data_IF_662706868897
#
_entry.id   IF_662706868897
#
_cell.length_a   1.000
_cell.length_b   1.000
_cell.length_c   1.000
_cell.angle_alpha   90.00
_cell.angle_beta   90.00
_cell.angle_gamma   90.00
#
_symmetry.space_group_name_H-M   'P 1'
#
loop_
_entity.id
_entity.type
_entity.pdbx_description
1 polymer ?
#
# COMPACT_ATOMS: atom_id res chain seq x y z
N UNK A 1 -10.80 -35.79 46.14
CA UNK A 1 -11.79 -36.11 45.23
C UNK A 1 -12.82 -34.98 44.55
N UNK A 2 -12.98 -34.52 43.90
CA UNK A 2 -13.94 -34.22 42.61
C UNK A 2 -13.62 -33.60 41.41
N UNK A 3 -13.94 -34.34 40.26
CA UNK A 3 -14.14 -34.14 38.82
C UNK A 3 -15.32 -33.27 38.50
N UNK A 4 -15.55 -32.88 37.46
CA UNK A 4 -15.84 -31.98 36.40
C UNK A 4 -17.13 -30.81 36.04
N UNK A 5 -17.21 -30.48 34.54
CA UNK A 5 -18.19 -30.08 34.50
C UNK A 5 -18.05 -28.41 34.29
N UNK A 6 -17.41 -27.43 33.51
CA UNK A 6 -17.99 -26.81 32.16
C UNK A 6 -17.18 -26.46 31.00
N UNK A 7 -17.58 -26.66 29.87
CA UNK A 7 -17.34 -26.23 28.88
C UNK A 7 -18.27 -26.13 28.32
N UNK A 8 -18.35 -25.29 27.04
CA UNK A 8 -19.36 -24.87 25.79
C UNK A 8 -20.02 -24.19 25.96
N UNK A 9 -19.75 -22.67 25.60
CA UNK A 9 -20.75 -22.02 24.84
C UNK A 9 -20.27 -19.95 24.52
N UNK A 10 -19.59 -20.16 23.12
CA UNK A 10 -18.88 -19.23 22.37
C UNK A 10 -18.66 -19.05 20.92
N UNK A 11 -19.38 -19.89 20.08
CA UNK A 11 -19.01 -20.20 18.73
C UNK A 11 -20.38 -19.78 18.06
N UNK A 12 -21.42 -19.79 17.81
CA UNK A 12 -23.11 -19.28 17.51
C UNK A 12 -23.11 -17.88 17.15
N UNK A 13 -22.28 -16.79 17.78
CA UNK A 13 -23.14 -15.74 17.77
C UNK A 13 -22.03 -14.92 16.34
N UNK A 14 -20.93 -15.73 15.85
CA UNK A 14 -20.33 -15.00 15.01
C UNK A 14 -20.33 -15.38 13.42
N UNK A 15 -21.44 -16.66 13.53
CA UNK A 15 -21.88 -17.44 12.05
C UNK A 15 -22.85 -16.43 11.52
N UNK A 16 -23.90 -16.11 12.74
CA UNK A 16 -25.52 -15.78 12.71
C UNK A 16 -24.73 -14.05 11.78
N UNK A 17 -23.94 -13.44 12.37
CA UNK A 17 -24.34 -12.26 12.11
C UNK A 17 -22.86 -12.42 10.93
N UNK A 18 -22.13 -12.88 10.18
CA UNK A 18 -21.27 -13.35 9.06
C UNK A 18 -23.14 -13.43 7.98
N UNK A 19 -24.02 -14.67 8.53
CA UNK A 19 -24.71 -15.11 7.34
C UNK A 19 -25.89 -13.93 7.02
N UNK A 20 -26.16 -13.41 8.47
CA UNK A 20 -27.08 -11.82 7.66
C UNK A 20 -26.11 -10.87 6.97
N UNK A 21 -24.91 -10.59 6.95
CA UNK A 21 -24.05 -9.82 6.37
C UNK A 21 -24.09 -10.62 4.67
N UNK A 22 -24.21 -11.98 4.75
CA UNK A 22 -24.19 -12.78 2.93
C UNK A 22 -25.77 -12.50 2.57
N UNK A 23 -26.65 -12.95 3.56
CA UNK A 23 -28.35 -12.56 3.15
C UNK A 23 -28.42 -10.82 2.68
N UNK A 24 -28.12 -10.04 3.06
CA UNK A 24 -28.12 -8.47 2.90
C UNK A 24 -27.36 -8.38 1.69
N UNK A 25 -26.42 -9.04 0.94
CA UNK A 25 -25.51 -9.03 0.16
C UNK A 25 -26.43 -9.75 -1.01
N UNK A 26 -27.04 -10.76 -0.83
CA UNK A 26 -28.42 -11.24 -2.06
C UNK A 26 -29.49 -10.55 -2.09
N UNK A 27 -30.00 -9.45 -1.46
CA UNK A 27 -30.65 -9.03 -1.67
C UNK A 27 -30.48 -7.22 -2.62
N UNK A 28 -29.29 -7.22 -2.65
CA UNK A 28 -28.74 -6.21 -3.71
C UNK A 28 -28.71 -6.55 -4.76
N UNK A 29 -28.58 -8.20 -5.22
CA UNK A 29 -28.41 -8.73 -6.39
C UNK A 29 -29.55 -9.48 -7.62
N UNK A 30 -30.44 -8.54 -7.06
CA UNK A 30 -31.92 -8.24 -8.04
C UNK A 30 -31.64 -7.39 -9.34
N UNK A 31 -30.84 -6.89 -9.55
CA UNK A 31 -30.09 -6.00 -10.65
C UNK A 31 -29.03 -6.32 -11.17
N UNK A 32 -29.18 -6.98 -12.69
CA UNK A 32 -28.47 -6.89 -14.03
C UNK A 32 -27.00 -7.14 -13.46
N UNK A 33 -26.75 -8.25 -13.90
CA UNK A 33 -25.02 -8.29 -13.79
C UNK A 33 -23.70 -8.20 -14.69
N UNK A 34 -24.20 -7.30 -15.74
CA UNK A 34 -23.09 -6.73 -16.60
C UNK A 34 -22.51 -5.48 -16.28
N UNK A 35 -22.16 -4.51 -14.99
CA UNK A 35 -21.23 -3.98 -15.06
C UNK A 35 -19.87 -4.34 -14.00
N UNK A 36 -18.91 -4.02 -14.99
CA UNK A 36 -17.76 -3.83 -15.20
C UNK A 36 -17.42 -3.78 -13.60
N UNK A 37 -17.72 -3.12 -12.89
CA UNK A 37 -17.59 -2.48 -11.87
C UNK A 37 -17.04 -3.32 -10.20
N UNK A 38 -18.13 -4.86 -10.29
CA UNK A 38 -17.56 -5.36 -8.99
C UNK A 38 -16.79 -6.27 -9.20
N UNK A 39 -16.82 -6.71 -10.34
CA UNK A 39 -15.36 -8.09 -10.82
C UNK A 39 -14.16 -7.14 -10.77
N UNK A 40 -13.75 -5.81 -10.87
CA UNK A 40 -12.85 -5.51 -10.78
C UNK A 40 -12.45 -5.12 -9.44
N UNK A 41 -13.09 -5.10 -8.34
CA UNK A 41 -12.71 -4.23 -6.80
C UNK A 41 -12.34 -5.80 -6.47
N UNK A 42 -12.74 -7.18 -6.75
CA UNK A 42 -12.55 -8.09 -6.01
C UNK A 42 -10.95 -8.65 -6.69
N UNK A 43 -10.95 -8.38 -7.99
CA UNK A 43 -9.31 -8.72 -8.58
C UNK A 43 -8.15 -7.67 -7.71
N UNK A 44 -8.71 -6.44 -7.25
CA UNK A 44 -7.72 -5.64 -6.72
C UNK A 44 -7.13 -6.13 -5.17
N UNK A 45 -7.89 -6.93 -4.72
CA UNK A 45 -7.80 -7.51 -3.03
C UNK A 45 -6.81 -8.46 -3.54
N UNK A 46 -6.24 -8.97 -4.22
CA UNK A 46 -5.39 -10.07 -4.52
C UNK A 46 -3.62 -9.13 -5.64
N UNK A 47 -2.71 -9.21 -5.05
CA UNK A 47 -1.27 -8.87 -5.78
C UNK A 47 -0.95 -9.67 -7.14
N UNK A 48 -1.34 -11.12 -6.78
CA UNK A 48 -0.56 -11.68 -7.55
C UNK A 48 -1.34 -12.09 -8.86
N UNK A 49 -1.72 -12.09 -9.74
CA UNK A 49 -2.29 -12.58 -10.79
C UNK A 49 -1.57 -14.01 -11.70
N UNK A 50 -0.38 -13.99 -11.02
CA UNK A 50 0.83 -15.39 -11.73
C UNK A 50 0.66 -16.54 -11.17
N UNK A 51 0.20 -16.86 -9.84
CA UNK A 51 -0.42 -17.82 -9.34
C UNK A 51 -1.97 -18.95 -9.53
N UNK A 52 -2.47 -18.24 -10.56
CA UNK A 52 -3.83 -18.42 -11.29
C UNK A 52 -3.31 -19.74 -12.48
N UNK A 53 -2.16 -19.35 -13.02
CA UNK A 53 -1.98 -20.07 -14.40
C UNK A 53 -0.59 -20.92 -14.42
N UNK A 54 -0.33 -21.12 -13.11
CA UNK A 54 0.71 -22.28 -12.09
C UNK A 54 -0.17 -23.60 -11.80
N UNK A 55 -1.19 -23.34 -10.95
CA UNK A 55 -2.14 -24.45 -10.95
C UNK A 55 -2.33 -25.29 -12.20
N UNK A 56 -2.54 -25.04 -13.53
CA UNK A 56 -2.48 -25.46 -14.61
C UNK A 56 -1.32 -26.14 -15.40
N UNK A 57 -1.04 -27.00 -15.17
CA UNK A 57 0.17 -27.50 -15.44
C UNK A 57 0.52 -27.93 -17.08
N UNK A 58 1.25 -27.55 -17.41
CA UNK A 58 1.60 -28.04 -18.79
C UNK A 58 1.41 -29.10 -19.77
N UNK A 59 0.65 -28.86 -20.65
CA UNK A 59 0.39 -29.74 -21.48
C UNK A 59 -0.40 -29.64 -22.76
N UNK A 60 0.12 -29.44 -24.28
CA UNK A 60 -1.09 -28.64 -25.58
C UNK A 60 -2.08 -29.65 -25.74
N UNK A 61 -2.75 -28.56 -25.78
CA UNK A 61 -4.37 -28.78 -25.90
C UNK A 61 -4.94 -27.33 -27.13
N UNK A 62 -4.30 -28.16 -28.55
CA UNK A 62 -5.27 -27.40 -29.20
C UNK A 62 -6.79 -26.90 -28.86
N UNK A 63 -7.30 -25.54 -29.09
CA UNK A 63 -8.72 -25.44 -28.21
C UNK A 63 -9.05 -25.95 -26.96
N UNK A 64 -9.35 -24.68 -25.91
CA UNK A 64 -10.94 -24.70 -25.32
C UNK A 64 -11.58 -23.25 -25.30
N UNK A 65 -12.33 -23.19 -26.71
CA UNK A 65 -13.12 -21.96 -26.34
C UNK A 65 -14.59 -22.54 -25.87
N UNK A 66 -14.94 -23.90 -25.75
CA UNK A 66 -16.10 -24.19 -25.35
C UNK A 66 -16.35 -25.00 -24.02
N UNK A 67 -15.78 -25.53 -23.42
CA UNK A 67 -15.36 -26.24 -22.21
C UNK A 67 -15.73 -25.20 -20.94
N UNK A 68 -15.16 -23.77 -20.97
CA UNK A 68 -15.17 -23.00 -19.58
C UNK A 68 -16.17 -22.18 -19.79
N UNK A 69 -17.00 -22.21 -20.77
CA UNK A 69 -18.28 -21.40 -20.47
C UNK A 69 -19.70 -22.24 -20.11
N UNK A 70 -19.59 -23.35 -20.09
CA UNK A 70 -20.44 -24.79 -19.29
C UNK A 70 -20.30 -24.32 -17.86
N UNK A 71 -19.37 -24.39 -16.96
CA UNK A 71 -18.85 -23.88 -16.11
C UNK A 71 -19.07 -22.35 -15.10
N UNK A 72 -19.47 -21.67 -16.13
CA UNK A 72 -19.52 -20.19 -15.71
C UNK A 72 -20.78 -19.88 -16.26
N UNK A 73 -21.45 -20.59 -17.23
CA UNK A 73 -22.76 -20.00 -17.85
C UNK A 73 -23.68 -21.02 -17.41
N UNK A 74 -24.35 -21.08 -16.39
CA UNK A 74 -25.87 -21.51 -16.10
C UNK A 74 -26.47 -21.55 -14.80
N UNK A 75 -27.52 -21.35 -14.41
CA UNK A 75 -28.39 -21.13 -12.70
C UNK A 75 -27.54 -22.48 -11.91
N UNK A 76 -26.70 -21.48 -11.21
CA UNK A 76 -26.13 -22.59 -9.80
C UNK A 76 -24.31 -22.39 -10.49
N UNK A 77 -24.24 -21.43 -10.90
CA UNK A 77 -22.48 -21.31 -11.32
C UNK A 77 -21.84 -20.39 -9.94
N UNK A 78 -22.87 -19.47 -9.22
CA UNK A 78 -22.45 -19.57 -7.91
C UNK A 78 -22.01 -19.84 -6.44
N UNK A 79 -22.87 -21.12 -6.73
CA UNK A 79 -23.15 -22.06 -5.55
C UNK A 79 -21.91 -22.99 -5.50
N UNK A 80 -21.06 -23.68 -7.10
CA UNK A 80 -20.01 -23.82 -7.15
C UNK A 80 -18.90 -23.78 -7.22
N UNK A 81 -18.91 -22.16 -6.84
CA UNK A 81 -17.86 -21.16 -6.74
C UNK A 81 -17.60 -21.01 -5.29
N UNK A 82 -18.51 -21.01 -4.60
CA UNK A 82 -18.76 -21.08 -3.42
C UNK A 82 -18.45 -22.63 -2.65
N UNK A 83 -18.41 -23.32 -2.96
CA UNK A 83 -18.02 -24.56 -2.95
C UNK A 83 -16.51 -25.06 -3.25
N UNK A 84 -15.99 -24.81 -4.30
CA UNK A 84 -14.50 -24.81 -4.15
C UNK A 84 -13.67 -23.89 -3.11
N UNK A 85 -14.28 -22.58 -2.76
CA UNK A 85 -13.68 -21.48 -2.09
C UNK A 85 -13.83 -21.88 -0.68
N UNK A 86 -14.96 -23.05 -0.48
CA UNK A 86 -15.01 -23.72 0.97
C UNK A 86 -14.38 -25.11 0.98
N UNK A 87 -14.24 -25.63 -0.13
CA UNK A 87 -12.73 -26.66 0.14
C UNK A 87 -11.68 -26.36 -0.10
N UNK A 88 -11.13 -24.82 -0.69
CA UNK A 88 -9.74 -24.20 -0.70
C UNK A 88 -9.66 -23.62 1.07
N UNK A 89 -10.88 -23.46 1.93
CA UNK A 89 -10.51 -22.91 3.19
C UNK A 89 -9.93 -24.24 4.16
N UNK A 90 -10.90 -25.54 4.20
CA UNK A 90 -10.62 -26.25 4.68
C UNK A 90 -9.39 -27.04 4.88
N UNK A 91 -8.38 -26.95 3.98
CA UNK A 91 -6.57 -26.92 3.60
C UNK A 91 -5.81 -26.45 4.26
N UNK A 92 -6.21 -25.77 5.14
CA UNK A 92 -5.03 -24.81 5.56
C UNK A 92 -4.57 -25.11 6.75
N UNK A 93 -3.21 -25.80 7.01
CA UNK A 93 -3.71 -25.90 9.10
C UNK A 93 -3.09 -25.46 9.75
N UNK A 94 -3.49 -25.32 10.79
CA UNK A 94 -3.84 -24.31 12.25
C UNK A 94 -3.16 -25.05 13.12
N UNK A 95 -1.67 -24.02 13.09
CA UNK A 95 -1.27 -24.32 14.46
C UNK A 95 0.04 -23.13 14.33
N UNK A 96 0.14 -22.70 15.14
CA UNK A 96 1.48 -21.71 16.29
C UNK A 96 1.18 -20.16 15.74
N UNK A 97 1.13 -19.20 16.81
CA UNK A 97 1.79 -19.52 18.22
C UNK A 97 1.89 -17.95 18.42
N UNK A 98 0.96 -17.55 19.18
CA UNK A 98 1.30 -15.74 19.63
C UNK A 98 2.75 -15.57 20.57
N UNK A 99 3.81 -14.41 19.96
CA UNK A 99 4.70 -14.10 20.71
C UNK A 99 4.56 -12.49 20.18
N UNK A 100 4.59 -11.49 21.60
CA UNK A 100 4.09 -10.27 21.64
C UNK A 100 5.72 -9.61 21.91
N UNK A 101 5.93 -8.98 21.16
CA UNK A 101 6.91 -7.97 21.64
C UNK A 101 6.48 -6.11 21.48
N UNK A 102 6.28 -5.51 22.78
CA UNK A 102 5.90 -4.48 23.29
C UNK A 102 7.09 -3.67 22.30
N UNK A 103 6.26 -2.55 21.55
CA UNK A 103 7.23 -1.36 20.54
C UNK A 103 7.15 -0.14 21.50
N UNK A 104 8.57 0.83 21.59
CA UNK A 104 8.84 1.61 21.89
C UNK A 104 8.82 3.08 21.52
N UNK A 105 7.54 3.73 21.84
CA UNK A 105 6.93 5.32 21.67
C UNK A 105 8.02 5.73 21.42
N UNK A 106 8.48 6.22 20.04
CA UNK A 106 9.23 7.96 20.10
C UNK A 106 8.49 8.76 18.85
N UNK A 107 8.23 10.09 19.31
CA UNK A 107 8.38 11.19 18.88
C UNK A 107 9.79 11.58 18.26
N UNK A 108 9.66 11.65 17.04
CA UNK A 108 10.58 12.73 16.17
C UNK A 108 10.44 13.63 15.63
N UNK A 109 11.58 14.72 16.41
CA UNK A 109 11.40 15.94 16.13
C UNK A 109 12.79 16.00 16.06
N UNK A 110 13.21 15.94 14.58
CA UNK A 110 14.41 16.10 13.92
C UNK A 110 14.63 16.59 12.45
N UNK A 111 15.24 17.84 12.24
CA UNK A 111 15.00 18.13 10.71
C UNK A 111 16.12 17.58 10.09
N UNK A 112 15.63 16.85 9.22
CA UNK A 112 16.52 16.22 8.01
C UNK A 112 17.45 17.16 6.74
N UNK A 113 18.40 17.60 7.03
CA UNK A 113 18.87 17.85 6.02
C UNK A 113 19.98 16.84 5.18
N UNK A 114 20.09 16.81 4.06
CA UNK A 114 20.82 15.59 3.37
C UNK A 114 21.97 16.04 3.03
N UNK A 115 22.99 15.19 3.89
CA UNK A 115 24.28 15.31 3.42
C UNK A 115 24.47 14.76 1.87
N UNK A 116 24.86 15.04 1.19
CA UNK A 116 25.32 14.61 -0.30
C UNK A 116 26.91 14.28 0.20
N UNK A 117 27.19 13.06 0.13
CA UNK A 117 28.04 12.17 -0.32
C UNK A 117 28.35 11.73 -1.37
N UNK A 118 29.32 11.85 -2.38
CA UNK A 118 29.35 11.98 -3.65
C UNK A 118 29.68 10.20 -3.87
N UNK A 119 28.79 9.74 -4.85
CA UNK A 119 29.12 8.64 -4.94
C UNK A 119 29.55 8.68 -6.67
N UNK A 120 30.09 7.70 -7.12
CA UNK A 120 30.71 8.05 -8.50
C UNK A 120 30.28 7.55 -9.12
N UNK A 121 29.66 8.68 -10.49
CA UNK A 121 28.75 7.67 -11.73
C UNK A 121 29.68 7.08 -12.64
N UNK A 122 29.58 6.43 -12.91
CA UNK A 122 29.85 5.57 -14.12
C UNK A 122 29.07 4.49 -15.17
N UNK A 123 28.65 5.56 -16.62
CA UNK A 123 27.67 4.75 -17.05
C UNK A 123 28.73 3.72 -17.97
N UNK A 124 28.29 2.73 -18.10
CA UNK A 124 28.57 0.89 -19.16
C UNK A 124 28.55 0.19 -18.16
N UNK A 125 27.56 -0.44 -19.06
CA UNK A 125 26.93 -2.52 -19.39
C UNK A 125 26.67 -2.48 -17.58
N UNK A 126 25.65 -2.52 -17.19
CA UNK A 126 25.33 -3.12 -15.54
C UNK A 126 25.71 -4.49 -15.80
N UNK A 127 26.71 -4.40 -15.11
CA UNK A 127 27.14 -6.00 -14.73
C UNK A 127 27.09 -5.42 -12.72
N UNK A 128 26.45 -6.68 -12.66
CA UNK A 128 25.90 -6.79 -10.91
C UNK A 128 27.16 -6.51 -10.05
N UNK A 129 27.39 -6.49 -9.18
CA UNK A 129 28.62 -6.53 -7.95
C UNK A 129 28.31 -7.83 -8.19
N UNK A 130 29.75 -8.54 -7.41
CA UNK A 130 30.10 -9.69 -7.62
C UNK A 130 29.66 -10.50 -6.42
N UNK A 131 28.65 -9.80 -5.15
CA UNK A 131 28.59 -10.00 -4.14
C UNK A 131 27.05 -9.97 -4.36
N UNK A 132 26.29 -9.32 -5.43
CA UNK A 132 24.88 -9.56 -5.64
C UNK A 132 24.06 -10.77 -6.05
N UNK A 133 23.73 -11.55 -5.28
CA UNK A 133 22.36 -12.38 -5.63
C UNK A 133 21.06 -11.96 -6.62
N UNK A 134 20.79 -12.67 -7.72
CA UNK A 134 19.67 -12.53 -8.27
C UNK A 134 18.47 -13.08 -7.42
N UNK A 135 17.38 -12.31 -7.31
CA UNK A 135 16.23 -12.59 -6.24
C UNK A 135 14.84 -12.18 -7.47
N UNK A 136 13.64 -13.75 -7.62
CA UNK A 136 13.13 -14.12 -8.13
C UNK A 136 12.35 -12.25 -8.47
N UNK A 137 11.89 -11.40 -9.11
CA UNK A 137 11.28 -10.09 -9.13
C UNK A 137 10.26 -10.30 -8.43
N UNK A 138 9.14 -11.35 -8.44
CA UNK A 138 7.84 -11.69 -7.66
C UNK A 138 7.76 -11.93 -6.43
N UNK A 139 9.12 -12.33 -5.66
CA UNK A 139 9.49 -12.42 -4.50
C UNK A 139 8.74 -11.38 -3.37
N UNK A 140 8.86 -11.69 -2.36
CA UNK A 140 7.86 -10.68 -1.25
C UNK A 140 9.18 -9.65 -0.94
N UNK A 141 10.24 -10.03 -1.18
CA UNK A 141 11.36 -8.73 -0.69
C UNK A 141 11.26 -8.09 -1.19
N UNK A 142 12.04 -8.34 -3.09
CA UNK A 142 11.65 -7.44 -3.94
C UNK A 142 10.40 -6.43 -3.97
N UNK A 143 8.75 -7.32 -3.83
CA UNK A 143 8.03 -6.40 -4.20
C UNK A 143 7.90 -4.96 -2.46
N UNK A 144 8.73 -5.48 -1.34
CA UNK A 144 8.49 -4.95 -0.23
C UNK A 144 9.95 -3.49 -0.69
N UNK A 145 10.87 -3.99 -0.86
CA UNK A 145 11.68 -2.77 -1.01
C UNK A 145 10.92 -1.95 -2.41
N UNK A 146 11.06 -2.28 -3.41
CA UNK A 146 10.15 -1.55 -4.74
C UNK A 146 8.68 -1.06 -3.57
N UNK A 147 8.54 -1.11 -3.13
CA UNK A 147 7.79 -0.49 -2.36
C UNK A 147 7.51 0.55 -1.47
N UNK A 148 8.58 0.48 -1.16
CA UNK A 148 9.31 1.30 0.08
C UNK A 148 10.02 2.31 -0.70
N UNK A 149 10.82 2.36 -2.24
CA UNK A 149 11.18 3.10 -3.10
C UNK A 149 10.06 4.01 -3.52
N UNK A 150 9.12 3.46 -3.92
CA UNK A 150 7.60 3.93 -4.20
C UNK A 150 7.43 5.31 -3.59
N UNK A 151 6.83 4.58 -2.34
CA UNK A 151 6.65 5.70 -1.10
C UNK A 151 7.74 6.95 -0.69
N UNK A 152 8.58 6.17 -0.76
CA UNK A 152 9.81 7.76 -0.57
C UNK A 152 9.69 8.94 -2.41
N UNK A 153 9.75 8.48 -3.42
CA UNK A 153 9.09 8.64 -4.45
C UNK A 153 8.42 9.55 -4.53
N UNK A 154 6.95 8.51 -3.78
CA UNK A 154 6.08 9.64 -4.05
C UNK A 154 5.66 11.08 -2.77
N UNK A 155 6.46 10.87 -1.98
CA UNK A 155 6.66 11.46 -0.88
C UNK A 155 7.75 12.84 -1.81
N UNK A 156 8.69 12.52 -2.40
CA UNK A 156 9.29 13.36 -2.83
C UNK A 156 8.55 14.73 -4.45
N UNK A 157 7.60 13.66 -4.90
CA UNK A 157 7.35 13.92 -6.46
C UNK A 157 6.00 14.08 -6.27
N UNK A 158 4.83 13.26 -5.30
CA UNK A 158 3.45 13.24 -5.30
C UNK A 158 2.96 14.79 -4.66
N UNK A 159 1.71 15.20 -5.31
CA UNK A 159 0.57 15.85 -4.64
C UNK A 159 -0.83 15.55 -4.45
N UNK A 160 -1.44 16.35 -4.06
CA UNK A 160 -3.39 16.29 -4.14
C UNK A 160 -3.32 15.50 -5.42
N UNK A 161 -3.14 15.65 -6.69
CA UNK A 161 -3.47 15.16 -7.67
C UNK A 161 -2.47 14.27 -8.63
N UNK A 162 -1.36 14.21 -7.57
CA UNK A 162 -0.51 13.04 -8.47
C UNK A 162 0.19 12.33 -7.80
N UNK A 163 -0.08 10.96 -7.81
CA UNK A 163 0.14 9.73 -6.84
C UNK A 163 1.23 9.10 -7.69
N UNK A 164 1.59 8.38 -7.54
CA UNK A 164 1.98 7.17 -8.35
C UNK A 164 1.73 5.41 -7.86
N UNK A 165 1.63 4.35 -8.49
CA UNK A 165 1.11 3.01 -8.63
C UNK A 165 2.64 2.20 -9.04
N UNK A 166 3.22 1.13 -8.32
CA UNK A 166 4.16 0.79 -8.93
C UNK A 166 3.29 -1.08 -9.63
N UNK A 167 3.48 -1.05 -10.73
CA UNK A 167 2.63 -1.77 -11.24
C UNK A 167 3.75 -3.43 -11.62
N UNK A 168 5.26 -3.29 -12.27
CA UNK A 168 5.78 -4.51 -12.29
C UNK A 168 7.61 -4.79 -11.75
N UNK A 169 7.70 -5.10 -10.87
CA UNK A 169 9.21 -5.57 -10.74
C UNK A 169 9.67 -6.61 -11.97
N UNK A 170 10.42 -5.93 -12.68
CA UNK A 170 11.74 -6.51 -13.81
C UNK A 170 12.57 -7.45 -13.29
N UNK A 171 13.30 -6.62 -12.37
CA UNK A 171 14.58 -7.29 -11.87
C UNK A 171 14.61 -6.96 -10.30
N UNK A 172 15.26 -7.61 -9.94
CA UNK A 172 15.91 -7.83 -8.43
C UNK A 172 16.86 -8.45 -8.06
N UNK A 173 17.64 -8.02 -7.36
CA UNK A 173 18.64 -8.54 -6.39
C UNK A 173 19.06 -7.82 -5.08
N UNK A 174 19.70 -9.00 -4.13
CA UNK A 174 20.15 -8.05 -3.09
C UNK A 174 21.38 -8.67 -3.15
N UNK A 175 22.32 -7.55 -2.24
CA UNK A 175 23.85 -7.79 -1.87
C UNK A 175 23.98 -7.69 -0.42
N UNK A 176 24.33 -8.74 -0.01
CA UNK A 176 24.58 -8.60 1.90
C UNK A 176 25.79 -7.98 1.88
N UNK A 177 25.99 -6.58 2.55
CA UNK A 177 26.84 -5.90 2.80
C UNK A 177 27.57 -6.28 4.06
N UNK A 178 28.34 -6.87 4.64
CA UNK A 178 29.03 -7.43 5.98
C UNK A 178 28.82 -6.04 6.88
N UNK A 179 28.21 -6.18 7.66
CA UNK A 179 28.65 -5.24 8.91
C UNK A 179 27.56 -3.95 8.98
N UNK A 180 26.75 -3.81 7.58
CA UNK A 180 26.26 -2.71 7.35
C UNK A 180 24.43 -3.30 6.76
N UNK A 181 24.30 -4.34 6.48
CA UNK A 181 23.03 -4.51 6.27
C UNK A 181 22.64 -5.31 5.02
N UNK A 182 21.69 -5.22 4.70
CA UNK A 182 20.91 -5.61 3.06
C UNK A 182 20.43 -4.60 1.83
N UNK A 183 21.35 -4.47 0.70
CA UNK A 183 21.61 -3.82 -0.44
C UNK A 183 20.31 -4.29 -1.32
N UNK A 184 19.38 -3.70 -1.68
CA UNK A 184 18.60 -4.23 -2.97
C UNK A 184 18.80 -3.75 -4.17
N UNK A 185 18.85 -3.77 -5.80
CA UNK A 185 18.91 -3.57 -6.74
C UNK A 185 17.73 -3.47 -7.75
N UNK A 186 16.90 -2.84 -8.38
CA UNK A 186 15.81 -2.91 -8.41
C UNK A 186 15.66 -2.33 -9.73
N UNK A 187 14.63 -2.84 -10.82
CA UNK A 187 14.09 -2.34 -11.69
C UNK A 187 12.75 -2.96 -11.91
N UNK A 188 11.91 -1.76 -12.11
CA UNK A 188 10.46 -1.60 -11.90
C UNK A 188 9.39 -0.71 -12.41
N UNK A 189 8.56 -0.74 -13.35
CA UNK A 189 7.86 -0.13 -13.61
C UNK A 189 6.59 0.93 -12.29
N UNK A 190 6.66 2.33 -12.54
CA UNK A 190 5.93 2.85 -12.31
C UNK A 190 4.65 4.08 -12.76
N UNK A 191 3.74 3.79 -12.43
CA UNK A 191 3.05 4.67 -13.47
C UNK A 191 1.71 5.76 -12.56
N UNK A 192 1.51 6.98 -12.97
CA UNK A 192 0.97 7.93 -12.62
C UNK A 192 -0.37 7.66 -12.49
N UNK A 193 -1.33 7.36 -11.17
CA UNK A 193 -2.64 6.65 -11.23
C UNK A 193 -3.87 7.71 -11.04
N UNK A 194 -3.99 8.71 -11.22
CA UNK A 194 -4.45 9.56 -10.96
C UNK A 194 -5.42 10.04 -12.74
N UNK A 195 -4.49 10.56 -12.97
CA UNK A 195 -4.50 11.17 -14.94
C UNK A 195 -4.48 9.78 -15.62
N UNK A 196 -4.09 8.46 -15.18
CA UNK A 196 -3.62 7.28 -16.21
C UNK A 196 -2.91 7.40 -17.42
N UNK A 197 -1.40 8.06 -16.78
CA UNK A 197 -0.51 8.57 -17.65
C UNK A 197 0.27 7.09 -18.25
N UNK A 198 1.78 7.53 -18.45
CA UNK A 198 1.93 6.73 -18.91
C UNK A 198 2.89 5.47 -18.28
N UNK A 199 3.50 4.81 -18.24
CA UNK A 199 4.52 3.99 -17.03
C UNK A 199 5.64 4.38 -17.37
N UNK A 200 6.52 4.94 -16.51
CA UNK A 200 7.61 4.65 -16.49
C UNK A 200 8.92 3.79 -15.78
N UNK A 201 9.84 3.47 -16.36
CA UNK A 201 10.86 2.21 -15.60
C UNK A 201 11.59 2.97 -14.36
N UNK A 202 11.60 2.58 -13.22
CA UNK A 202 12.43 2.88 -12.24
C UNK A 202 13.46 2.31 -12.21
N UNK A 203 14.79 2.38 -11.54
CA UNK A 203 16.23 2.24 -11.31
C UNK A 203 16.23 2.53 -9.88
N UNK A 204 16.48 1.70 -9.06
CA UNK A 204 16.52 2.08 -7.62
C UNK A 204 17.25 1.35 -6.62
N UNK A 205 18.07 1.51 -5.81
CA UNK A 205 18.90 1.04 -4.67
C UNK A 205 18.22 1.11 -3.28
N UNK A 206 18.05 0.28 -2.58
CA UNK A 206 17.39 0.68 -1.22
C UNK A 206 18.26 -0.58 -0.71
N UNK A 207 19.11 0.63 0.44
CA UNK A 207 19.96 0.00 1.84
C UNK A 207 19.25 -0.38 2.69
N UNK A 208 18.95 -1.36 3.82
CA UNK A 208 18.12 -1.91 4.69
C UNK A 208 19.32 -1.83 5.68
N UNK A 209 19.56 -1.25 6.87
CA UNK A 209 20.92 -1.10 7.73
C UNK A 209 20.60 -2.29 8.88
N UNK A 210 21.12 -3.22 9.05
CA UNK A 210 21.17 -3.90 10.41
C UNK A 210 22.07 -3.17 11.49
N UNK A 211 21.79 -3.05 12.73
CA UNK A 211 22.17 -2.48 13.40
C UNK A 211 21.28 -2.52 14.97
N UNK A 212 21.51 -2.07 15.90
CA UNK A 212 20.57 -2.21 17.38
C UNK A 212 19.85 -0.82 17.21
N UNK A 213 20.43 0.22 16.41
CA UNK A 213 19.32 1.63 16.49
C UNK A 213 19.09 1.62 15.10
N UNK A 214 17.59 1.57 15.04
CA UNK A 214 16.65 1.84 13.97
C UNK A 214 16.55 2.89 13.07
N UNK A 215 17.43 3.09 11.76
CA UNK A 215 17.85 3.52 10.88
C UNK A 215 16.67 3.43 9.58
N UNK A 216 16.23 4.66 8.91
CA UNK A 216 15.34 4.50 7.57
C UNK A 216 16.36 4.05 6.58
N UNK A 217 15.41 3.42 5.64
CA UNK A 217 16.59 2.51 4.36
C UNK A 217 16.93 3.75 3.76
N UNK A 218 18.47 4.00 3.25
CA UNK A 218 19.23 4.91 2.24
C UNK A 218 18.29 4.45 0.68
N UNK A 219 17.84 5.26 0.60
CA UNK A 219 17.07 5.38 -0.98
C UNK A 219 17.81 6.02 -2.17
N UNK A 220 18.36 5.55 -3.53
CA UNK A 220 18.74 6.12 -4.39
C UNK A 220 17.92 5.38 -5.35
N UNK A 221 17.30 6.50 -6.47
CA UNK A 221 16.30 6.16 -7.71
C UNK A 221 16.85 6.77 -8.76
N UNK A 222 16.54 6.46 -9.89
CA UNK A 222 16.35 7.23 -11.25
C UNK A 222 14.95 6.70 -11.79
N UNK A 223 14.03 7.60 -12.25
CA UNK A 223 13.41 7.53 -13.42
C UNK A 223 13.30 7.70 -14.75
N UNK A 224 13.38 6.68 -15.53
CA UNK A 224 13.46 6.54 -17.03
C UNK A 224 12.45 8.03 -17.89
N UNK A 225 12.48 8.86 -17.76
CA UNK A 225 11.63 9.96 -18.35
C UNK A 225 11.12 10.74 -16.78
N UNK A 226 9.85 11.85 -17.32
CA UNK A 226 9.00 12.51 -17.00
C UNK A 226 7.62 12.18 -17.08
N UNK A 227 7.10 11.80 -15.73
CA UNK A 227 5.59 12.39 -15.83
C UNK A 227 5.34 13.43 -16.20
N UNK A 228 4.28 13.41 -17.21
CA UNK A 228 3.51 14.48 -17.55
C UNK A 228 2.91 15.68 -16.42
N UNK A 229 3.96 16.93 -16.40
CA UNK A 229 3.34 18.03 -15.59
C UNK A 229 1.87 18.60 -15.44
N UNK A 230 0.73 18.08 -15.84
CA UNK A 230 -0.53 18.30 -15.73
C UNK A 230 -0.58 18.46 -14.25
N UNK A 231 -0.29 18.49 -12.86
CA UNK A 231 -0.87 18.10 -11.53
C UNK A 231 -0.65 19.80 -11.28
N UNK A 232 -0.15 20.70 -12.16
CA UNK A 232 0.07 22.15 -11.29
C UNK A 232 -1.19 23.00 -11.14
N UNK A 233 -1.94 22.85 -12.16
CA UNK A 233 -2.99 24.06 -11.81
C UNK A 233 -3.88 23.43 -11.38
N UNK A 234 -4.35 22.03 -11.23
CA UNK A 234 -5.43 21.19 -10.40
C UNK A 234 -4.71 21.71 -9.00
N UNK A 235 -3.36 21.48 -8.70
CA UNK A 235 -2.83 21.49 -7.15
C UNK A 235 -3.21 23.68 -6.64
N UNK A 236 -3.00 24.34 -7.84
CA UNK A 236 -3.23 25.60 -7.34
C UNK A 236 -4.41 25.59 -6.92
N UNK A 237 -5.79 25.11 -7.88
CA UNK A 237 -7.21 25.51 -7.43
C UNK A 237 -7.49 25.15 -6.31
N UNK A 238 -6.71 23.26 -6.07
CA UNK A 238 -6.99 23.03 -4.87
C UNK A 238 -6.55 23.81 -3.45
N UNK A 239 -5.25 24.30 -3.48
CA UNK A 239 -4.84 25.55 -2.75
C UNK A 239 -5.29 26.39 -2.47
N UNK A 240 -5.66 27.12 -3.83
CA UNK A 240 -6.92 28.32 -3.45
C UNK A 240 -8.23 27.75 -2.76
N UNK A 241 -9.01 27.09 -2.86
CA UNK A 241 -10.12 26.71 -2.57
C UNK A 241 -10.08 26.21 -0.86
N UNK A 242 -8.99 25.91 -0.33
CA UNK A 242 -9.07 25.44 0.90
C UNK A 242 -8.45 26.41 1.66
N UNK A 243 -7.43 28.14 1.00
CA UNK A 243 -7.16 28.73 1.62
C UNK A 243 -8.80 29.52 1.94
N UNK A 244 -9.25 29.91 1.32
CA UNK A 244 -10.21 30.39 1.42
C UNK A 244 -11.49 29.77 1.89
N UNK A 245 -11.48 28.89 2.35
CA UNK A 245 -12.77 28.21 2.99
C UNK A 245 -13.06 29.13 4.72
N UNK A 246 -14.40 29.14 4.66
CA UNK A 246 -15.11 29.89 6.06
C UNK A 246 -14.70 29.35 7.43
N UNK A 247 -14.59 28.07 7.19
CA UNK A 247 -14.43 27.95 8.33
C UNK A 247 -12.93 26.35 8.31
N UNK A 248 -11.93 26.08 9.20
CA UNK A 248 -10.78 25.26 8.41
C UNK A 248 -11.49 24.07 8.12
N UNK A 249 -11.32 23.19 7.57
CA UNK A 249 -11.36 21.92 6.91
C UNK A 249 -11.29 20.60 8.07
N UNK A 250 -12.49 20.15 8.75
CA UNK A 250 -12.60 19.40 9.40
C UNK A 250 -13.25 17.91 9.02
N UNK A 251 -12.88 16.89 9.13
CA UNK A 251 -13.77 15.38 8.61
C UNK A 251 -12.50 14.34 8.89
N UNK A 252 -13.59 13.00 8.78
CA UNK A 252 -13.35 11.97 9.32
C UNK A 252 -13.55 10.64 8.83
N UNK A 253 -13.26 9.78 9.05
CA UNK A 253 -13.30 7.86 8.22
C UNK A 253 -13.01 8.28 6.71
N UNK A 254 -12.57 8.80 5.71
CA UNK A 254 -12.57 8.71 5.05
C UNK A 254 -10.74 7.71 4.26
N UNK A 255 -11.12 7.13 3.53
CA UNK A 255 -12.40 6.28 2.87
C UNK A 255 -13.60 5.94 4.36
N UNK A 256 -14.89 5.93 3.79
CA UNK A 256 -15.75 4.83 5.02
C UNK A 256 -15.88 3.55 4.89
N UNK A 257 -16.35 3.06 5.71
CA UNK A 257 -16.45 1.51 6.00
C UNK A 257 -16.48 0.60 5.04
N UNK A 258 -17.43 1.52 3.69
CA UNK A 258 -18.00 0.78 2.33
C UNK A 258 -16.87 1.33 1.50
N UNK A 259 -15.86 1.81 1.54
CA UNK A 259 -15.11 2.38 0.76
C UNK A 259 -15.29 3.84 0.09
N UNK A 260 -16.67 4.56 0.15
CA UNK A 260 -16.74 5.78 -0.25
C UNK A 260 -16.07 6.86 0.17
N UNK A 261 -16.17 7.87 -0.63
CA UNK A 261 -15.10 9.17 -0.47
C UNK A 261 -16.28 10.01 -1.35
N UNK A 262 -16.55 11.60 -0.65
CA UNK A 262 -16.36 12.32 -2.09
C UNK A 262 -15.69 12.67 -2.58
N UNK A 263 -15.81 13.36 -4.31
CA UNK A 263 -14.79 13.47 -4.96
C UNK A 263 -13.66 14.68 -4.29
N UNK A 264 -14.75 15.50 -3.58
CA UNK A 264 -14.01 16.67 -3.20
C UNK A 264 -12.57 16.44 -1.99
N UNK A 265 -13.00 15.35 -1.22
CA UNK A 265 -11.59 14.71 -0.16
C UNK A 265 -11.17 14.09 -1.16
N UNK A 266 -11.00 13.75 -2.56
CA UNK A 266 -9.58 13.00 -2.82
C UNK A 266 -8.41 13.60 -2.92
N UNK A 267 -8.71 15.36 -2.91
CA UNK A 267 -6.50 15.50 -2.91
C UNK A 267 -6.41 15.29 -1.69
N UNK A 268 -7.54 15.58 -0.70
CA UNK A 268 -6.95 15.65 0.77
C UNK A 268 -6.62 14.34 1.25
N UNK A 269 -7.29 12.99 1.01
CA UNK A 269 -6.86 11.90 1.07
C UNK A 269 -5.50 11.52 0.18
N UNK A 270 -5.08 11.86 -0.86
CA UNK A 270 -3.73 11.91 -1.82
C UNK A 270 -3.15 12.55 -1.17
N UNK A 271 -3.08 13.84 -0.47
CA UNK A 271 -1.93 14.66 0.43
C UNK A 271 -2.17 13.80 1.66
N UNK A 272 -2.80 13.56 2.30
CA UNK A 272 -2.14 12.47 3.05
C UNK A 272 -1.32 11.08 3.06
N UNK A 273 -2.19 10.46 1.45
CA UNK A 273 -1.27 9.15 1.02
C UNK A 273 0.36 9.91 0.58
N UNK A 274 0.66 11.23 -0.05
CA UNK A 274 2.18 11.46 -0.45
C UNK A 274 2.94 11.77 1.14
N UNK A 275 2.36 12.47 2.10
CA UNK A 275 2.54 12.48 3.48
C UNK A 275 3.06 10.74 4.33
N UNK A 276 2.12 10.39 3.77
CA UNK A 276 2.19 8.93 4.64
C UNK A 276 3.16 8.28 3.88
N UNK A 277 4.03 8.11 2.83
CA UNK A 277 5.19 7.59 2.27
C UNK A 277 6.35 8.23 2.64
N UNK A 278 6.55 9.18 3.30
CA UNK A 278 7.70 9.55 4.19
C UNK A 278 7.50 8.87 5.56
N UNK A 279 6.37 9.14 6.14
CA UNK A 279 5.79 7.78 7.53
C UNK A 279 6.81 6.18 7.31
N UNK A 280 6.23 6.03 5.84
CA UNK A 280 6.18 4.63 5.54
C UNK A 280 7.79 4.48 5.23
N UNK A 281 8.69 5.32 4.22
CA UNK A 281 9.72 5.42 4.39
C UNK A 281 10.26 5.02 5.90
N UNK A 282 10.44 6.10 6.46
CA UNK A 282 11.17 6.16 7.50
C UNK A 282 11.04 5.11 8.97
N UNK A 283 10.10 4.16 8.97
CA UNK A 283 9.83 3.19 9.11
C UNK A 283 9.99 1.99 8.53
N UNK A 284 9.92 1.81 7.52
CA UNK A 284 10.33 0.33 6.80
C UNK A 284 11.47 -0.84 6.87
N UNK A 285 11.06 -1.93 7.32
CA UNK A 285 12.37 -2.59 7.73
C UNK A 285 11.81 -3.64 6.16
N UNK A 286 12.77 -4.75 6.26
CA UNK A 286 12.53 -5.82 5.36
C UNK A 286 11.08 -6.54 5.72
N UNK A 287 11.12 -7.01 6.60
CA UNK A 287 9.70 -7.53 7.09
C UNK A 287 8.49 -6.41 7.42
N UNK A 288 8.58 -5.43 7.13
CA UNK A 288 7.12 -4.43 7.06
C UNK A 288 6.30 -4.99 5.79
N UNK A 289 5.99 -3.99 5.52
CA UNK A 289 4.81 -4.03 3.69
C UNK A 289 3.72 -3.06 4.13
N UNK A 290 3.76 -1.74 4.32
CA UNK A 290 2.67 -0.67 4.78
C UNK A 290 2.09 -0.25 3.34
N UNK A 291 1.12 0.20 3.82
CA UNK A 291 0.29 0.63 3.25
C UNK A 291 -0.87 1.94 3.84
N UNK A 292 -1.04 3.30 3.54
CA UNK A 292 -2.23 3.99 3.87
C UNK A 292 -3.71 3.50 3.28
N UNK A 293 -4.33 3.40 4.26
CA UNK A 293 -5.50 2.47 3.98
C UNK A 293 -6.97 3.85 4.63
N UNK A 294 -6.55 4.44 5.13
CA UNK A 294 -7.82 5.65 5.57
C UNK A 294 -7.11 6.75 6.65
N UNK A 295 -7.84 7.65 6.43
CA UNK A 295 -7.87 8.83 7.27
C UNK A 295 -9.29 8.39 8.46
N UNK A 296 -8.57 8.21 9.73
CA UNK A 296 -9.60 8.46 11.07
C UNK A 296 -9.88 9.78 10.86
N UNK A 297 -8.83 10.98 11.00
CA UNK A 297 -9.37 12.42 11.46
C UNK A 297 -8.55 13.12 10.66
N UNK A 298 -9.03 14.22 9.98
CA UNK A 298 -7.79 15.62 9.36
C UNK A 298 -8.68 16.44 10.01
N UNK A 299 -7.92 17.21 10.53
CA UNK A 299 -8.17 19.24 10.31
C UNK A 299 -7.26 19.97 10.07
N UNK A 300 -7.86 20.75 9.49
CA UNK A 300 -6.90 22.02 8.80
C UNK A 300 -6.42 23.14 9.97
N UNK A 301 -5.25 23.13 10.54
CA UNK A 301 -4.56 24.08 11.39
C UNK A 301 -4.31 25.66 10.49
N UNK A 302 -5.51 26.49 10.84
CA UNK A 302 -4.65 27.74 10.77
C UNK A 302 -3.45 28.35 11.06
N UNK A 303 -2.80 29.14 9.85
CA UNK A 303 -1.69 29.48 9.73
C UNK A 303 -1.97 30.80 9.18
N UNK A 304 -0.39 31.73 9.30
CA UNK A 304 -0.43 32.76 9.26
C UNK A 304 0.48 33.39 7.83
N UNK A 305 0.68 32.20 7.27
CA UNK A 305 1.98 31.95 6.33
C UNK A 305 1.40 31.66 4.90
N UNK A 306 1.61 30.99 3.90
CA UNK A 306 1.24 30.73 2.96
C UNK A 306 1.33 29.40 2.73
N UNK A 307 1.35 28.33 3.67
CA UNK A 307 1.33 26.77 3.93
C UNK A 307 0.10 26.51 4.29
N UNK A 308 -0.30 25.60 3.76
CA UNK A 308 -1.75 24.99 4.54
C UNK A 308 -1.03 23.80 5.36
N UNK A 309 -1.76 23.70 6.50
CA UNK A 309 -1.13 22.62 7.56
C UNK A 309 -2.66 21.92 7.88
N UNK A 310 -2.34 20.74 8.06
CA UNK A 310 -3.13 19.40 8.07
C UNK A 310 -2.67 18.53 9.23
N UNK A 311 -3.52 18.40 10.22
CA UNK A 311 -3.08 17.43 11.67
C UNK A 311 -4.04 15.91 10.87
N UNK A 312 -3.33 15.53 10.80
CA UNK A 312 -3.73 14.16 10.05
C UNK A 312 -3.85 12.97 11.34
N UNK A 313 -4.93 11.99 11.06
CA UNK A 313 -4.35 10.70 12.08
C UNK A 313 -4.77 9.42 10.65
N UNK A 314 -4.05 9.09 10.84
CA UNK A 314 -4.35 8.19 9.52
C UNK A 314 -4.07 6.20 10.06
N UNK A 315 -4.44 5.60 9.21
CA UNK A 315 -4.39 4.00 9.69
C UNK A 315 -3.38 3.71 8.14
N UNK A 316 -2.03 3.07 8.73
CA UNK A 316 -1.38 2.27 8.12
C UNK A 316 -1.61 0.44 8.28
N UNK A 317 -1.80 -0.26 7.04
CA UNK A 317 -2.05 -2.07 7.06
C UNK A 317 -0.49 -1.85 6.68
N UNK A 318 -0.17 -2.50 7.78
CA UNK A 318 1.27 -3.16 7.38
C UNK A 318 0.76 -4.90 7.02
N UNK A 319 1.10 -5.10 5.72
CA UNK A 319 0.33 -6.44 4.36
C UNK A 319 0.92 -7.81 5.22
N UNK A 320 1.95 -7.25 5.64
CA UNK A 320 2.92 -8.17 6.27
C UNK A 320 2.88 -9.05 7.26
N UNK A 321 2.35 -8.41 8.29
CA UNK A 321 1.79 -8.73 9.86
C UNK A 321 0.03 -8.61 10.17
N UNK A 322 -0.53 -8.10 8.73
CA UNK A 322 -1.19 -7.96 8.67
C UNK A 322 -2.41 -6.89 10.09
N UNK A 323 -1.32 -6.21 10.43
CA UNK A 323 -1.62 -5.12 11.74
C UNK A 323 -2.09 -4.31 11.10
N UNK A 324 -3.06 -3.09 11.79
CA UNK A 324 -3.42 -2.06 11.81
C UNK A 324 -3.29 -1.13 12.62
N UNK A 325 -2.27 0.23 12.29
CA UNK A 325 -1.44 0.94 13.01
C UNK A 325 -1.77 2.13 12.75
N UNK A 326 -2.36 2.97 14.20
CA UNK A 326 -3.05 4.45 13.93
C UNK A 326 -1.92 5.43 14.08
N UNK A 327 -1.86 6.83 13.06
CA UNK A 327 -0.38 7.35 13.20
C UNK A 327 -0.88 8.59 12.95
N UNK A 328 -0.32 9.62 14.02
CA UNK A 328 -0.52 10.71 14.07
C UNK A 328 0.73 11.78 12.68
N UNK A 329 0.27 12.43 12.11
CA UNK A 329 1.00 13.39 11.26
C UNK A 329 0.57 15.04 10.90
N UNK A 330 1.53 15.70 11.39
CA UNK A 330 1.34 17.20 11.28
C UNK A 330 1.95 17.57 9.72
N UNK A 331 0.97 18.13 8.96
CA UNK A 331 1.43 18.38 7.23
C UNK A 331 1.29 19.72 6.82
N UNK A 332 2.07 19.84 6.51
CA UNK A 332 2.60 21.39 5.81
C UNK A 332 2.51 20.92 3.91
N UNK A 333 2.00 21.87 3.21
CA UNK A 333 1.74 21.81 2.10
C UNK A 333 1.57 23.08 1.47
N UNK A 334 2.36 23.02 0.34
CA UNK A 334 2.02 24.50 -0.88
C UNK A 334 2.20 23.85 -2.24
N UNK A 335 1.37 24.64 -3.37
CA UNK A 335 1.73 23.88 -4.64
C UNK A 335 3.17 24.32 -5.27
N UNK A 336 3.56 25.23 -4.72
CA UNK A 336 5.45 25.48 -5.42
C UNK A 336 6.19 24.62 -4.33
N UNK A 337 6.04 24.52 -3.19
CA UNK A 337 7.43 23.96 -2.51
C UNK A 337 7.01 22.08 -1.84
N UNK A 338 6.02 21.56 -2.01
CA UNK A 338 5.74 20.07 -2.09
C UNK A 338 5.05 20.12 -0.97
N UNK A 339 4.90 18.61 -0.23
CA UNK A 339 4.63 18.22 0.77
C UNK A 339 5.82 18.08 2.04
N UNK A 340 5.75 18.65 3.32
CA UNK A 340 6.24 18.26 4.39
C UNK A 340 5.63 17.56 5.35
N UNK A 341 6.09 16.94 5.98
CA UNK A 341 6.02 15.87 7.04
C UNK A 341 6.80 16.71 8.65
N UNK A 342 6.33 17.68 9.11
CA UNK A 342 6.70 18.66 10.51
C UNK A 342 6.81 17.96 11.40
N UNK A 343 5.77 16.93 11.92
CA UNK A 343 5.72 16.49 13.40
C UNK A 343 5.08 14.97 12.80
N UNK A 344 5.04 13.58 13.71
CA UNK A 344 4.57 11.81 13.21
C UNK A 344 4.82 11.63 14.55
N UNK A 345 3.84 11.09 14.83
CA UNK A 345 3.83 9.88 15.92
C UNK A 345 3.17 8.66 15.88
N UNK A 346 3.68 7.42 15.98
CA UNK A 346 2.84 6.16 15.98
C UNK A 346 1.65 6.10 17.38
N UNK A 347 0.43 5.58 16.82
CA UNK A 347 -0.13 6.22 18.34
C UNK A 347 -0.58 4.81 18.61
N UNK A 348 -1.00 4.56 20.13
CA UNK A 348 -1.33 3.69 20.70
C UNK A 348 -2.67 3.17 20.23
N UNK A 349 -3.31 1.79 20.08
CA UNK A 349 -4.56 1.21 19.57
C UNK A 349 -5.52 1.43 20.89
#
# INVERSE_FOLDING_TARGET
MARKNRGVHKAGTDRRLFLARVEAAQEVWGGNPTSKTGFQWVLNLFPSRGRFQAALGSGAFLQPRAEMRSLLGGPGAPARLLQLLLLLLLLLPASLGLADPGWPLRAATGSAQPLLKKFGGGGGGEQLPPSAMEIPPSHYQANRAAGVVLHYATYQRGSPHSLFEMERVHQASLEDIPDTGHKYHLKFEVKESIQNGSSLNCTADILYHHGDTPVAPEIHYTMEGEFETHSKEADNLFYNRIQHLSEPLETKNIPDNDGNMPAEMKPIFNLAKVASGYIIWQNSTENTWYNMIQIQNVKQVKRNDDYLEFSYEVLLHDIASQEIIPWHMEVLWHPQHGVKVAQNSCQSK
#
